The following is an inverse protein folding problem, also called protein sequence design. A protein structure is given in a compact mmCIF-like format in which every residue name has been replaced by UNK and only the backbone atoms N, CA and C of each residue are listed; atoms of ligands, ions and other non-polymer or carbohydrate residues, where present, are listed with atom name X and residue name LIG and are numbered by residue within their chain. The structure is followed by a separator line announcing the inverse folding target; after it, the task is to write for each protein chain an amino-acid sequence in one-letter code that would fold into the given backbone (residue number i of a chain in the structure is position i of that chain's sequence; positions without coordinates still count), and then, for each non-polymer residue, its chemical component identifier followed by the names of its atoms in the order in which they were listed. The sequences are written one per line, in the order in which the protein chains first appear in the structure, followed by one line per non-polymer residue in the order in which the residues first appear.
data_IF_389245832382
#
_entry.id   IF_389245832382
#
_cell.length_a   1.000
_cell.length_b   1.000
_cell.length_c   1.000
_cell.angle_alpha   90.00
_cell.angle_beta   90.00
_cell.angle_gamma   90.00
#
_symmetry.space_group_name_H-M   'P 1'
#
loop_
_entity.id
_entity.type
_entity.pdbx_description
1 polymer ?
#
# COMPACT_ATOMS: atom_id res chain seq x y z
N UNK A 1 21.43 -12.28 16.21
CA UNK A 1 21.92 -11.79 15.22
C UNK A 1 21.27 -11.18 14.09
N UNK A 2 19.55 -11.58 13.52
CA UNK A 2 18.59 -10.99 12.80
C UNK A 2 18.11 -10.09 13.22
N UNK A 3 18.03 -9.24 14.52
CA UNK A 3 17.49 -8.46 15.05
C UNK A 3 18.54 -7.11 14.66
N UNK A 4 19.88 -7.11 15.08
CA UNK A 4 20.74 -5.69 15.36
C UNK A 4 20.91 -5.39 13.46
N UNK A 5 20.54 -6.46 12.87
CA UNK A 5 20.69 -5.61 11.21
C UNK A 5 19.57 -5.27 10.54
N UNK A 6 18.51 -5.69 11.07
CA UNK A 6 17.09 -4.72 10.87
C UNK A 6 17.65 -3.55 11.56
N UNK A 7 17.78 -3.12 12.19
CA UNK A 7 18.41 -2.16 13.25
C UNK A 7 19.16 -1.20 12.59
N UNK A 8 20.11 -2.04 11.93
CA UNK A 8 21.43 -1.42 10.82
C UNK A 8 20.63 -0.89 9.50
N UNK A 9 19.80 -1.68 8.89
CA UNK A 9 19.41 -1.27 8.42
C UNK A 9 18.75 0.47 7.94
N UNK A 10 19.80 1.70 7.32
CA UNK A 10 19.30 2.32 7.27
C UNK A 10 17.86 2.60 6.81
N UNK A 11 16.97 3.58 6.86
CA UNK A 11 15.84 4.25 6.40
C UNK A 11 16.13 4.62 5.27
N UNK A 12 15.79 4.34 3.69
CA UNK A 12 16.25 4.83 2.27
C UNK A 12 16.01 6.45 2.52
N UNK A 13 16.55 7.00 1.62
CA UNK A 13 16.65 8.17 1.59
C UNK A 13 15.49 8.48 1.19
N UNK A 14 14.69 9.79 1.12
CA UNK A 14 13.48 10.23 0.04
C UNK A 14 14.39 10.36 -1.51
N UNK A 15 13.04 10.25 -2.36
CA UNK A 15 13.98 10.21 -3.59
C UNK A 15 13.83 11.69 -4.22
N UNK A 16 14.54 11.94 -4.90
CA UNK A 16 14.50 13.40 -5.01
C UNK A 16 13.88 14.08 -6.29
N UNK A 17 13.75 13.11 -7.32
CA UNK A 17 12.15 12.70 -7.96
C UNK A 17 11.84 11.38 -8.03
N UNK A 18 10.66 11.50 -7.59
CA UNK A 18 9.79 10.29 -7.34
C UNK A 18 8.80 9.87 -8.58
N UNK A 19 8.76 8.55 -8.70
CA UNK A 19 8.40 7.71 -10.15
C UNK A 19 6.96 7.92 -9.71
N UNK A 20 6.53 8.31 -8.31
CA UNK A 20 4.62 8.58 -8.13
C UNK A 20 4.95 8.63 -6.68
N UNK A 21 3.60 8.96 -6.22
CA UNK A 21 3.47 8.90 -4.71
C UNK A 21 2.46 7.92 -4.38
N UNK A 22 2.74 6.99 -3.09
CA UNK A 22 2.20 5.66 -2.79
C UNK A 22 2.10 5.81 -1.04
N UNK A 23 0.50 5.68 -0.61
CA UNK A 23 0.43 5.80 0.48
C UNK A 23 -0.03 4.40 0.89
N UNK A 24 0.50 3.97 2.11
CA UNK A 24 0.67 2.49 2.48
C UNK A 24 0.07 2.21 4.00
N UNK A 25 -0.41 1.29 4.09
CA UNK A 25 -0.49 1.44 5.94
C UNK A 25 -1.24 0.01 6.10
N UNK A 26 -1.39 -0.64 7.13
CA UNK A 26 -2.17 -1.94 7.24
C UNK A 26 -3.61 -1.23 7.54
N UNK A 27 -4.32 -1.74 7.11
CA UNK A 27 -5.97 -1.73 7.41
C UNK A 27 -7.01 -2.07 8.55
N UNK A 28 -7.80 -1.67 9.39
CA UNK A 28 -7.88 -2.14 10.90
C UNK A 28 -8.76 -3.18 11.00
N UNK A 29 -8.46 -4.06 11.84
CA UNK A 29 -7.56 -3.95 13.28
C UNK A 29 -6.17 -4.45 13.34
N UNK A 30 -5.47 -4.85 11.93
CA UNK A 30 -4.51 -5.52 11.45
C UNK A 30 -3.04 -4.73 12.51
N UNK A 31 -2.48 -5.60 13.35
CA UNK A 31 -1.07 -4.85 13.79
C UNK A 31 0.25 -5.41 13.38
N UNK A 32 0.21 -6.54 12.15
CA UNK A 32 1.39 -6.82 11.77
C UNK A 32 2.26 -5.79 10.68
N UNK A 33 2.75 -5.20 11.26
CA UNK A 33 3.70 -4.29 11.04
C UNK A 33 5.10 -4.92 9.45
N UNK A 34 5.70 -5.74 9.95
CA UNK A 34 6.84 -5.88 9.86
C UNK A 34 6.11 -6.13 8.23
N UNK A 35 5.38 -6.77 7.90
CA UNK A 35 5.37 -7.27 6.20
C UNK A 35 5.70 -6.11 5.72
N UNK A 36 4.37 -4.72 5.86
CA UNK A 36 4.30 -3.75 5.10
C UNK A 36 5.62 -2.95 5.18
N UNK A 37 6.40 -2.84 6.22
CA UNK A 37 7.82 -2.11 6.93
C UNK A 37 8.83 -2.75 5.39
N UNK A 38 8.28 -4.05 5.07
CA UNK A 38 9.22 -4.62 3.78
C UNK A 38 9.08 -4.17 2.47
N UNK A 39 7.21 -4.32 2.20
CA UNK A 39 7.19 -3.36 1.21
C UNK A 39 7.45 -2.21 0.92
N UNK A 40 7.24 -1.22 2.30
CA UNK A 40 7.43 0.10 2.51
C UNK A 40 8.99 0.42 1.78
N UNK A 41 9.89 -0.08 2.73
CA UNK A 41 10.84 0.21 1.73
C UNK A 41 11.78 -0.47 0.75
N UNK A 42 10.85 -1.13 -0.01
CA UNK A 42 11.26 -1.97 -1.26
C UNK A 42 10.82 -1.13 -2.07
N UNK A 43 9.32 -0.37 -1.90
CA UNK A 43 9.15 1.10 -3.29
C UNK A 43 9.85 1.68 -2.92
N UNK A 44 10.53 2.53 -1.75
CA UNK A 44 11.23 3.29 -1.19
C UNK A 44 12.65 3.18 -2.18
N UNK A 45 12.80 2.45 -2.14
CA UNK A 45 14.23 1.66 -2.60
C UNK A 45 14.25 1.87 -4.20
N UNK A 46 12.72 1.61 -4.67
CA UNK A 46 12.58 1.18 -5.99
C UNK A 46 12.22 2.71 -6.27
N UNK A 47 12.09 4.03 -5.67
CA UNK A 47 12.15 5.10 -6.12
C UNK A 47 10.89 6.08 -6.44
N UNK A 48 10.24 5.39 -5.25
CA UNK A 48 8.84 5.67 -5.03
C UNK A 48 8.76 6.67 -3.76
N UNK A 49 7.68 7.77 -3.89
CA UNK A 49 7.73 8.12 -1.94
C UNK A 49 6.53 7.59 -1.82
N UNK A 50 7.24 7.14 -0.28
CA UNK A 50 5.93 6.44 0.55
C UNK A 50 5.32 7.27 1.74
N UNK A 51 4.33 7.09 2.18
CA UNK A 51 3.91 7.98 3.10
C UNK A 51 2.84 7.00 3.93
N UNK A 52 3.48 6.76 4.89
CA UNK A 52 3.21 5.12 5.70
C UNK A 52 2.13 5.74 7.07
N UNK A 53 0.62 5.21 6.92
CA UNK A 53 0.02 5.57 7.72
C UNK A 53 -0.04 4.73 8.89
N UNK A 54 0.98 3.67 8.90
CA UNK A 54 0.95 2.55 10.35
C UNK A 54 0.09 1.58 10.34
N UNK A 55 -0.07 1.55 11.62
CA UNK A 55 -1.21 0.61 11.75
C UNK A 55 -2.53 0.38 11.96
N UNK A 56 -3.59 -0.96 12.12
CA UNK A 56 -4.68 0.15 12.50
C UNK A 56 -5.81 0.70 12.08
N UNK A 57 -5.45 1.55 10.21
CA UNK A 57 -5.67 2.21 9.85
C UNK A 57 -7.41 2.11 9.66
N UNK A 58 -8.03 3.13 9.87
CA UNK A 58 -9.25 3.18 9.14
C UNK A 58 -9.16 3.44 8.10
N UNK A 59 -10.26 2.64 6.87
CA UNK A 59 -11.02 2.88 5.34
C UNK A 59 -10.36 4.30 5.19
N UNK A 60 -11.26 5.63 5.51
CA UNK A 60 -11.37 6.46 5.48
C UNK A 60 -9.87 7.62 5.22
N UNK A 61 -9.31 7.65 6.51
CA UNK A 61 -8.11 7.79 6.49
C UNK A 61 -7.32 7.65 5.05
N UNK A 62 -7.39 6.31 4.61
CA UNK A 62 -6.41 5.94 3.46
C UNK A 62 -7.11 7.14 2.67
N UNK A 63 -8.66 7.03 2.13
CA UNK A 63 -8.81 7.81 1.50
C UNK A 63 -8.48 9.63 1.26
N UNK A 64 -8.76 10.26 2.82
CA UNK A 64 -8.17 11.01 3.09
C UNK A 64 -6.82 11.67 2.77
N UNK A 65 -5.75 10.49 2.99
CA UNK A 65 -4.61 10.88 2.76
C UNK A 65 -3.99 10.47 1.64
N UNK A 66 -4.75 10.01 1.17
CA UNK A 66 -4.04 9.68 -0.62
C UNK A 66 -4.40 11.25 -1.18
N UNK A 67 -6.06 12.05 -1.12
CA UNK A 67 -6.37 13.00 -2.12
C UNK A 67 -5.66 14.20 -0.92
N UNK A 68 -5.25 13.73 0.48
CA UNK A 68 -3.97 15.38 0.47
C UNK A 68 -3.00 15.31 0.22
N UNK A 69 -2.39 13.90 -0.49
CA UNK A 69 -0.83 14.05 -0.69
C UNK A 69 -1.10 13.68 -2.52
N UNK A 70 -2.10 13.57 -3.35
CA UNK A 70 -2.22 13.31 -4.48
C UNK A 70 -1.39 12.14 -4.95
N UNK A 71 -1.81 10.88 -3.99
CA UNK A 71 -1.22 9.61 -4.32
C UNK A 71 -1.75 9.14 -5.85
N UNK A 72 -0.51 8.22 -6.50
CA UNK A 72 -0.47 7.54 -7.54
C UNK A 72 -1.57 6.30 -7.02
N UNK A 73 -0.90 5.53 -5.91
CA UNK A 73 -1.13 4.36 -5.49
C UNK A 73 -1.45 4.31 -4.04
N UNK A 74 -2.64 3.90 -3.56
CA UNK A 74 -2.58 3.22 -1.87
C UNK A 74 -2.59 1.36 -1.95
N UNK A 75 -1.30 1.02 -0.96
CA UNK A 75 -0.84 -0.14 -1.26
C UNK A 75 -1.63 -0.82 0.56
N UNK A 76 -2.08 -1.83 0.65
CA UNK A 76 -2.72 -1.78 1.85
C UNK A 76 -1.90 -3.17 2.55
N UNK A 77 -1.55 -3.68 3.28
CA UNK A 77 -1.45 -4.64 4.41
C UNK A 77 -2.22 -5.23 5.25
N UNK A 78 -2.72 -6.67 4.52
CA UNK A 78 -3.61 -6.96 5.26
C UNK A 78 -3.44 -8.69 5.73
N UNK A 79 -2.88 -8.90 6.92
CA UNK A 79 -2.65 -10.02 7.62
C UNK A 79 -3.48 -10.86 8.31
N UNK A 80 -4.37 -10.61 8.74
CA UNK A 80 -5.82 -10.73 9.61
C UNK A 80 -7.11 -11.15 9.20
N UNK A 81 -8.09 -12.15 9.37
CA UNK A 81 -9.18 -12.26 9.07
C UNK A 81 -10.36 -10.60 9.04
N UNK A 82 -10.23 -10.38 10.31
CA UNK A 82 -11.16 -9.27 10.83
C UNK A 82 -10.72 -7.91 9.76
N UNK A 83 -9.36 -7.63 9.64
CA UNK A 83 -8.95 -6.70 8.99
C UNK A 83 -9.27 -6.63 7.09
N UNK A 84 -9.49 -7.98 6.93
CA UNK A 84 -9.81 -8.46 5.45
C UNK A 84 -11.24 -8.45 5.23
N UNK A 85 -12.12 -8.39 6.15
CA UNK A 85 -13.67 -8.38 6.55
C UNK A 85 -14.09 -7.09 6.29
N UNK A 86 -12.64 -5.75 6.43
CA UNK A 86 -13.19 -4.21 6.18
C UNK A 86 -13.02 -4.45 4.43
N UNK A 87 -12.67 -4.81 3.91
CA UNK A 87 -12.13 -4.37 2.16
C UNK A 87 -13.40 -3.38 1.61
N UNK A 88 -14.52 -4.24 2.04
CA UNK A 88 -15.53 -3.69 1.26
C UNK A 88 -15.72 -2.08 1.86
N UNK A 89 -15.52 -1.85 3.09
CA UNK A 89 -15.63 -0.58 3.45
C UNK A 89 -14.85 0.45 3.03
N UNK A 90 -13.36 -0.38 3.21
CA UNK A 90 -12.04 0.58 1.90
C UNK A 90 -12.79 0.93 0.53
N UNK A 91 -13.40 -0.03 0.18
CA UNK A 91 -13.62 0.28 -0.92
C UNK A 91 -14.56 1.29 -1.38
N UNK A 92 -15.49 1.25 -0.08
CA UNK A 92 -16.60 2.72 -0.01
C UNK A 92 -16.02 3.77 -0.17
N UNK A 93 -15.16 3.78 0.79
CA UNK A 93 -14.51 5.21 1.76
C UNK A 93 -13.47 5.42 0.15
N UNK A 94 -13.06 4.87 -0.69
CA UNK A 94 -12.73 5.46 -2.01
C UNK A 94 -13.56 5.98 -3.10
N UNK A 95 -14.36 5.28 -3.05
CA UNK A 95 -15.68 5.71 -3.76
C UNK A 95 -16.09 7.07 -3.45
N UNK A 96 -16.28 6.98 -2.11
CA UNK A 96 -17.34 8.21 -1.47
C UNK A 96 -16.19 10.03 -1.43
N UNK A 97 -14.63 9.28 -1.88
CA UNK A 97 -13.61 10.64 -1.98
C UNK A 97 -13.52 10.75 -3.12
N UNK A 98 -14.45 10.02 -4.45
CA UNK A 98 -14.03 10.37 -5.90
C UNK A 98 -12.99 9.84 -6.29
N UNK A 99 -11.98 9.03 -5.68
CA UNK A 99 -11.03 8.38 -5.78
C UNK A 99 -10.35 7.12 -6.98
N UNK A 100 -12.12 6.08 -6.90
CA UNK A 100 -11.72 5.57 -7.81
C UNK A 100 -11.45 5.73 -9.18
N UNK A 101 -10.82 5.36 -9.79
CA UNK A 101 -10.09 5.26 -11.47
C UNK A 101 -9.07 6.41 -11.06
N UNK A 102 -8.77 7.00 -10.22
CA UNK A 102 -7.87 8.44 -10.00
C UNK A 102 -6.84 7.50 -9.45
N UNK A 103 -6.97 6.85 -8.61
CA UNK A 103 -6.01 6.33 -7.78
C UNK A 103 -6.05 4.50 -7.30
N UNK A 104 -4.55 3.76 -7.81
CA UNK A 104 -4.61 2.57 -8.04
C UNK A 104 -4.51 1.70 -6.25
N UNK A 105 -6.05 1.10 -6.20
CA UNK A 105 -5.88 0.29 -5.13
C UNK A 105 -5.11 -1.19 -5.63
N UNK A 106 -3.98 -1.40 -4.31
CA UNK A 106 -3.32 -2.41 -4.41
C UNK A 106 -3.09 -3.05 -3.18
N UNK A 107 -3.26 -4.25 -2.49
CA UNK A 107 -3.39 -5.12 -1.25
C UNK A 107 -2.77 -6.17 -1.34
N UNK A 108 -2.23 -6.85 -0.59
CA UNK A 108 -0.97 -8.19 -0.38
C UNK A 108 -1.44 -8.12 1.56
N UNK A 109 -0.93 -9.70 1.97
CA UNK A 109 -0.33 -9.59 3.17
C UNK A 109 -1.39 -11.01 3.07
N UNK A 110 -0.89 -11.97 4.34
CA UNK A 110 -1.35 -13.32 4.68
C UNK A 110 -2.81 -13.82 4.52
N UNK A 111 -3.55 -13.01 5.25
CA UNK A 111 -5.07 -13.13 4.94
C UNK A 111 -5.56 -12.68 3.45
N UNK A 112 -5.27 -12.22 2.62
CA UNK A 112 -5.77 -12.17 1.17
C UNK A 112 -5.32 -12.58 0.26
N UNK A 113 -5.78 -12.54 -1.03
CA UNK A 113 -6.02 -13.52 -2.02
C UNK A 113 -5.90 -12.64 -3.56
N UNK A 114 -5.76 -12.91 -4.85
CA UNK A 114 -6.05 -12.60 -5.66
C UNK A 114 -7.50 -11.78 -5.59
N UNK A 115 -8.20 -13.13 -5.23
CA UNK A 115 -9.42 -13.05 -5.89
C UNK A 115 -10.46 -11.90 -4.67
N UNK A 116 -9.79 -11.42 -3.98
CA UNK A 116 -10.52 -10.86 -2.95
C UNK A 116 -9.51 -9.49 -3.73
N UNK A 117 -8.88 -9.25 -4.15
CA UNK A 117 -8.39 -7.68 -4.93
C UNK A 117 -9.13 -8.08 -6.28
N UNK A 118 -9.81 -8.50 -6.94
CA UNK A 118 -10.15 -8.77 -8.51
C UNK A 118 -11.82 -8.28 -7.44
N UNK A 119 -12.48 -8.71 -6.56
CA UNK A 119 -13.75 -8.50 -5.85
C UNK A 119 -13.77 -7.02 -5.59
N UNK A 120 -12.60 -6.11 -5.55
CA UNK A 120 -13.10 -4.59 -5.14
C UNK A 120 -12.09 -4.11 -6.35
N UNK A 121 -11.66 -5.04 -7.22
CA UNK A 121 -10.81 -4.11 -8.68
C UNK A 121 -9.55 -3.25 -8.03
N UNK A 122 -8.49 -4.38 -6.99
CA UNK A 122 -7.71 -4.16 -6.58
C UNK A 122 -6.62 -4.66 -7.38
N UNK A 123 -5.62 -4.56 -7.35
CA UNK A 123 -4.24 -5.18 -7.65
C UNK A 123 -3.95 -5.77 -6.37
N UNK A 124 -3.17 -6.72 -7.15
CA UNK A 124 -3.16 -8.05 -5.85
C UNK A 124 -1.25 -8.23 -5.79
N UNK A 125 -0.47 -7.84 -4.71
CA UNK A 125 1.01 -8.22 -4.50
C UNK A 125 1.07 -9.40 -3.50
N UNK A 126 1.66 -10.17 -4.07
CA UNK A 126 1.77 -11.52 -3.14
C UNK A 126 3.70 -11.51 -2.37
N UNK A 127 4.23 -10.58 -3.28
CA UNK A 127 5.50 -10.43 -2.30
C UNK A 127 5.98 -8.96 -1.95
N UNK A 128 7.31 -8.54 -1.71
CA UNK A 128 7.42 -6.88 -2.02
C UNK A 128 7.95 -7.05 -3.24
N UNK A 129 8.40 -7.76 -3.87
CA UNK A 129 9.27 -7.76 -5.12
C UNK A 129 8.14 -7.18 -6.02
N UNK A 130 7.00 -8.01 -6.10
CA UNK A 130 5.85 -7.73 -6.94
C UNK A 130 5.03 -6.57 -6.66
N UNK A 131 5.28 -6.38 -5.58
CA UNK A 131 4.28 -4.82 -5.00
C UNK A 131 5.01 -3.84 -5.85
N UNK A 132 6.32 -4.20 -6.03
CA UNK A 132 7.15 -2.66 -6.57
C UNK A 132 6.94 -3.28 -8.23
N UNK A 133 6.91 -4.24 -8.63
CA UNK A 133 6.95 -4.54 -10.19
C UNK A 133 5.69 -4.50 -10.48
N UNK A 134 4.49 -4.12 -10.09
CA UNK A 134 2.87 -4.12 -9.94
C UNK A 134 3.32 -2.13 -10.06
N UNK A 135 3.67 -1.49 -9.01
CA UNK A 135 3.91 -0.04 -9.16
C UNK A 135 4.31 0.64 -10.05
N UNK A 136 5.56 0.45 -10.42
CA UNK A 136 6.12 0.69 -11.72
C UNK A 136 5.25 0.25 -13.08
N UNK A 137 4.73 -0.54 -13.27
CA UNK A 137 3.97 -1.06 -14.16
C UNK A 137 2.41 0.04 -14.36
N UNK A 138 1.85 0.14 -13.16
CA UNK A 138 0.95 1.12 -13.06
C UNK A 138 1.31 3.00 -13.37
N UNK A 139 2.57 3.11 -13.04
CA UNK A 139 3.07 4.70 -13.37
C UNK A 139 3.43 4.26 -14.79
N UNK A 140 3.74 3.54 -15.52
CA UNK A 140 4.21 3.10 -17.10
C UNK A 140 2.75 3.57 -17.35
N UNK A 141 1.74 3.14 -17.53
CA UNK A 141 0.53 3.07 -18.13
C UNK A 141 -0.27 4.27 -17.83
N UNK A 142 -0.22 5.06 -16.76
CA UNK A 142 -0.36 6.64 -16.51
C UNK A 142 0.21 7.44 -17.54
N UNK A 143 1.38 7.02 -17.64
CA UNK A 143 2.17 7.74 -18.73
C UNK A 143 2.00 7.96 -20.41
N UNK A 144 1.51 6.64 -20.48
CA UNK A 144 1.31 6.45 -22.00
C UNK A 144 -0.80 7.02 -22.38
#
# INVERSE_FOLDING_TARGET
MSWLKAMLEKEPPEPEKPIGTIVIGNLEPDLHDTPKEMVRKALKKAGFKTVDLGKAVAPQTFAAKAKEVNADIIAVSINTKPAKDNLPKLDQALTEAGLKGKVVLMIGGAAVKKEDADAIGALYGKSKEEAVAIAKKVMEERKS
#
